data_IF_159514889650
#
_entry.id   IF_159514889650
#
_cell.length_a   1.000
_cell.length_b   1.000
_cell.length_c   1.000
_cell.angle_alpha   90.00
_cell.angle_beta   90.00
_cell.angle_gamma   90.00
#
_symmetry.space_group_name_H-M   'P 1'
#
loop_
_entity.id
_entity.type
_entity.pdbx_description
1 polymer ?
#
# COMPACT_ATOMS: atom_id res chain seq x y z
N UNK A 1 -26.53 -34.35 -17.03
CA UNK A 1 -26.53 -33.32 -18.37
C UNK A 1 -27.49 -33.15 -19.68
N UNK A 2 -28.00 -34.36 -19.88
CA UNK A 2 -28.44 -35.28 -20.99
C UNK A 2 -30.40 -34.23 -20.61
N UNK A 3 -30.82 -34.61 -19.41
CA UNK A 3 -31.89 -34.06 -18.62
C UNK A 3 -32.15 -32.79 -18.47
N UNK A 4 -30.79 -31.78 -18.24
CA UNK A 4 -31.09 -30.42 -18.25
C UNK A 4 -31.10 -30.16 -19.02
N UNK A 5 -30.31 -30.33 -20.32
CA UNK A 5 -29.53 -29.98 -22.22
C UNK A 5 -31.77 -30.08 -22.75
N UNK A 6 -32.32 -31.37 -22.38
CA UNK A 6 -33.89 -31.76 -22.92
C UNK A 6 -34.61 -30.38 -22.45
N UNK A 7 -34.92 -30.21 -21.42
CA UNK A 7 -35.47 -28.97 -20.63
C UNK A 7 -35.24 -28.00 -21.26
N UNK A 8 -33.87 -27.50 -21.37
CA UNK A 8 -33.70 -25.89 -21.75
C UNK A 8 -33.96 -25.78 -23.66
N UNK A 9 -34.21 -27.15 -24.11
CA UNK A 9 -34.40 -27.14 -25.28
C UNK A 9 -35.88 -27.01 -25.89
N UNK A 10 -36.54 -27.34 -24.77
CA UNK A 10 -37.90 -27.69 -25.29
C UNK A 10 -38.44 -25.91 -24.67
N UNK A 11 -37.62 -24.74 -24.36
CA UNK A 11 -38.16 -23.53 -24.28
C UNK A 11 -38.45 -22.07 -25.14
N UNK A 12 -39.12 -21.39 -25.30
CA UNK A 12 -39.70 -20.02 -26.33
C UNK A 12 -38.28 -19.58 -26.40
N UNK A 13 -38.40 -18.95 -27.54
CA UNK A 13 -37.28 -17.94 -27.42
C UNK A 13 -37.16 -16.51 -26.70
N UNK A 14 -38.24 -16.51 -26.08
CA UNK A 14 -38.13 -15.23 -24.63
C UNK A 14 -37.15 -16.15 -23.85
N UNK A 15 -37.12 -17.63 -23.60
CA UNK A 15 -36.41 -17.97 -22.34
C UNK A 15 -35.14 -17.87 -22.34
N UNK A 16 -34.80 -18.10 -23.85
CA UNK A 16 -33.11 -18.01 -24.20
C UNK A 16 -32.52 -16.64 -23.60
N UNK A 17 -33.64 -15.68 -23.74
CA UNK A 17 -33.13 -13.93 -23.47
C UNK A 17 -32.60 -13.79 -21.51
N UNK A 18 -33.55 -15.05 -21.39
CA UNK A 18 -33.22 -14.56 -19.90
C UNK A 18 -32.29 -15.05 -18.78
N UNK A 19 -31.41 -16.39 -19.52
CA UNK A 19 -30.52 -17.18 -18.96
C UNK A 19 -29.49 -16.22 -19.27
N UNK A 20 -29.48 -15.84 -20.91
CA UNK A 20 -28.05 -14.96 -21.07
C UNK A 20 -28.53 -13.56 -19.89
N UNK A 21 -29.43 -13.24 -19.63
CA UNK A 21 -29.11 -11.53 -19.05
C UNK A 21 -28.81 -12.66 -17.87
N UNK A 22 -28.87 -13.56 -16.98
CA UNK A 22 -28.46 -14.28 -16.21
C UNK A 22 -27.66 -14.81 -15.69
N UNK A 23 -26.32 -14.95 -16.86
CA UNK A 23 -25.04 -15.20 -16.94
C UNK A 23 -24.39 -13.75 -16.80
N UNK A 24 -24.84 -13.23 -17.70
CA UNK A 24 -24.22 -11.13 -17.66
C UNK A 24 -23.89 -10.82 -15.97
N UNK A 25 -25.57 -10.88 -15.79
CA UNK A 25 -25.57 -11.11 -14.14
C UNK A 25 -24.36 -11.31 -13.35
N UNK A 26 -24.43 -12.90 -13.45
CA UNK A 26 -23.52 -13.44 -12.42
C UNK A 26 -22.22 -13.01 -12.58
N UNK A 27 -21.37 -12.15 -13.77
CA UNK A 27 -20.61 -12.28 -14.52
C UNK A 27 -20.05 -11.03 -13.91
N UNK A 28 -21.15 -9.97 -13.86
CA UNK A 28 -20.84 -8.58 -14.07
C UNK A 28 -20.79 -8.70 -12.18
N UNK A 29 -21.91 -9.27 -11.05
CA UNK A 29 -21.67 -9.52 -9.81
C UNK A 29 -20.00 -10.53 -9.29
N UNK A 30 -19.79 -11.32 -10.55
CA UNK A 30 -18.52 -11.46 -9.60
C UNK A 30 -17.40 -10.82 -10.29
N UNK A 31 -17.98 -9.62 -11.19
CA UNK A 31 -16.59 -8.40 -11.86
C UNK A 31 -17.01 -7.14 -10.38
N UNK A 32 -17.99 -7.07 -10.17
CA UNK A 32 -17.95 -6.62 -9.37
C UNK A 32 -17.88 -6.91 -7.59
N UNK A 33 -17.31 -8.00 -7.78
CA UNK A 33 -17.07 -8.46 -6.60
C UNK A 33 -15.14 -8.80 -5.93
N UNK A 34 -14.43 -8.06 -7.02
CA UNK A 34 -13.30 -7.29 -7.05
C UNK A 34 -12.95 -5.71 -6.51
N UNK A 35 -14.24 -5.38 -6.66
CA UNK A 35 -14.03 -3.87 -6.20
C UNK A 35 -14.16 -3.40 -4.63
N UNK A 36 -15.00 -4.26 -3.65
CA UNK A 36 -14.98 -4.05 -2.24
C UNK A 36 -14.52 -5.05 -1.41
N UNK A 37 -13.21 -5.57 -1.20
CA UNK A 37 -12.57 -5.90 -0.32
C UNK A 37 -11.36 -5.33 -0.01
N UNK A 38 -11.34 -3.97 0.83
CA UNK A 38 -10.39 -4.06 1.25
C UNK A 38 -9.49 -4.87 1.62
N UNK A 39 -8.78 -5.38 1.27
CA UNK A 39 -7.88 -6.55 1.62
C UNK A 39 -7.00 -5.98 1.84
N UNK A 40 -6.09 -6.93 3.31
CA UNK A 40 -5.21 -6.48 4.11
C UNK A 40 -3.74 -6.04 3.39
N UNK A 41 -3.96 -6.38 1.79
CA UNK A 41 -2.92 -6.31 0.81
C UNK A 41 -2.21 -4.94 1.22
N UNK A 42 -2.64 -3.92 0.54
CA UNK A 42 -2.08 -2.46 0.61
C UNK A 42 -1.69 -1.93 2.23
N UNK A 43 -2.29 -2.72 3.27
CA UNK A 43 -2.15 -2.16 4.42
C UNK A 43 -0.46 -2.68 4.85
N UNK A 44 -0.73 -4.50 4.25
CA UNK A 44 1.17 -5.20 4.09
C UNK A 44 1.91 -4.46 3.28
N UNK A 45 1.88 -4.13 2.08
CA UNK A 45 2.75 -3.46 1.32
C UNK A 45 3.12 -2.13 1.63
N UNK A 46 2.38 -1.22 2.76
CA UNK A 46 2.90 0.14 3.62
C UNK A 46 3.81 -0.32 4.56
N UNK A 47 3.11 -1.32 5.12
CA UNK A 47 4.03 -1.73 6.84
C UNK A 47 5.83 -2.21 5.90
N UNK A 48 5.03 -3.11 5.03
CA UNK A 48 6.68 -3.89 4.68
C UNK A 48 7.85 -2.82 4.55
N UNK A 49 7.13 -1.66 3.45
CA UNK A 49 8.18 -0.16 2.90
C UNK A 49 7.96 -0.04 4.03
N UNK A 50 7.55 0.67 5.45
CA UNK A 50 7.93 1.25 6.38
C UNK A 50 9.31 0.57 7.44
N UNK A 51 8.71 -0.76 7.39
CA UNK A 51 9.77 -1.75 8.31
C UNK A 51 11.17 -1.92 7.18
N UNK A 52 10.97 -1.71 6.22
CA UNK A 52 12.58 -1.66 5.21
C UNK A 52 13.06 -0.67 5.42
N UNK A 53 12.62 0.60 5.64
CA UNK A 53 13.44 1.70 5.86
C UNK A 53 13.90 2.27 7.36
N UNK A 54 12.60 1.83 8.23
CA UNK A 54 13.16 2.19 9.50
C UNK A 54 13.81 1.29 10.69
N UNK A 55 13.31 0.14 10.30
CA UNK A 55 13.06 -1.13 11.11
C UNK A 55 14.64 -1.63 11.75
N UNK A 56 15.69 -0.84 11.53
CA UNK A 56 16.78 -1.46 12.21
C UNK A 56 17.50 -2.28 11.44
N UNK A 57 19.00 -3.22 12.17
CA UNK A 57 19.54 -3.86 11.41
C UNK A 57 19.15 -5.27 12.07
N UNK A 58 18.17 -5.32 12.69
CA UNK A 58 17.41 -6.60 13.63
C UNK A 58 15.86 -6.64 12.74
N UNK A 59 15.59 -6.03 12.16
CA UNK A 59 14.13 -5.44 11.94
C UNK A 59 13.13 -5.60 12.85
N UNK A 60 11.49 -5.73 12.19
CA UNK A 60 10.97 -5.94 12.85
C UNK A 60 10.05 -7.00 13.48
N UNK A 61 10.78 -8.13 12.89
CA UNK A 61 10.27 -9.80 12.84
C UNK A 61 8.96 -9.62 11.79
N UNK A 62 8.79 -9.04 10.97
CA UNK A 62 7.35 -8.87 9.99
C UNK A 62 7.94 -9.46 8.87
N UNK A 63 7.04 -11.31 9.07
CA UNK A 63 7.75 -12.03 7.88
C UNK A 63 5.92 -11.46 7.02
N UNK A 64 6.70 -11.66 5.58
CA UNK A 64 5.58 -11.76 4.81
C UNK A 64 5.00 -12.67 4.17
N UNK A 65 5.36 -13.96 4.96
CA UNK A 65 4.33 -15.00 4.83
C UNK A 65 3.29 -15.24 6.23
N UNK A 66 3.81 -14.64 7.38
CA UNK A 66 2.66 -14.17 7.97
C UNK A 66 1.28 -13.80 7.97
N UNK A 67 0.10 -13.73 8.81
CA UNK A 67 -1.21 -12.74 8.40
C UNK A 67 -0.48 -12.08 9.64
N UNK A 68 -1.05 -10.62 9.24
CA UNK A 68 -0.42 -9.46 9.50
C UNK A 68 -1.23 -9.27 11.23
N UNK A 69 -2.04 -9.72 11.22
CA UNK A 69 -3.12 -9.62 11.94
C UNK A 69 -2.75 -9.63 13.67
N UNK A 70 -2.43 -11.27 13.01
CA UNK A 70 -2.05 -12.06 14.55
C UNK A 70 -0.46 -12.09 14.73
N UNK A 71 0.50 -11.70 13.50
CA UNK A 71 1.58 -12.32 13.72
C UNK A 71 2.34 -11.12 13.82
N UNK A 72 2.43 -9.93 13.22
CA UNK A 72 3.32 -8.88 12.74
C UNK A 72 3.24 -7.98 14.78
N UNK A 73 4.04 -8.29 15.39
CA UNK A 73 4.37 -7.41 16.62
C UNK A 73 3.86 -5.75 16.30
N UNK A 74 3.28 -5.58 17.42
CA UNK A 74 2.72 -4.21 17.35
C UNK A 74 1.12 -3.78 16.00
N UNK A 75 0.86 -5.06 15.51
CA UNK A 75 0.07 -4.68 14.46
C UNK A 75 -1.59 -5.14 15.18
N UNK A 76 -2.13 -3.60 15.03
CA UNK A 76 -3.88 -4.14 15.46
C UNK A 76 -4.76 -4.35 14.24
N UNK A 77 -5.82 -5.08 13.84
CA UNK A 77 -6.94 -4.74 12.69
C UNK A 77 -7.72 -4.81 13.17
N UNK A 78 -8.87 -3.73 12.61
CA UNK A 78 -10.17 -4.04 12.45
C UNK A 78 -11.06 -4.35 11.47
N UNK A 79 -11.74 -5.47 11.61
CA UNK A 79 -12.06 -6.17 10.32
C UNK A 79 -10.99 -6.76 9.12
N UNK A 80 -10.75 -6.50 8.15
CA UNK A 80 -9.71 -6.31 6.63
C UNK A 80 -8.71 -4.64 6.46
N UNK A 81 -8.64 -4.61 7.68
CA UNK A 81 -7.47 -3.20 7.84
C UNK A 81 -7.08 -3.09 9.07
N UNK A 82 -5.83 -2.55 8.83
CA UNK A 82 -4.77 -2.38 10.00
C UNK A 82 -5.62 -0.66 11.05
N UNK A 83 -5.89 -0.96 11.98
CA UNK A 83 -6.35 0.34 12.83
C UNK A 83 -5.47 0.75 13.95
N UNK A 84 -4.40 0.42 14.43
CA UNK A 84 -3.80 0.72 15.20
C UNK A 84 -2.17 0.09 15.07
N UNK A 85 -0.94 0.76 14.96
CA UNK A 85 0.34 0.74 15.03
C UNK A 85 0.98 1.02 16.42
N UNK A 86 1.37 0.04 17.04
CA UNK A 86 2.41 0.32 18.40
C UNK A 86 3.67 -0.40 18.45
N UNK A 87 4.59 0.79 17.98
CA UNK A 87 6.01 -0.20 18.50
C UNK A 87 6.96 0.96 19.35
N UNK A 88 6.32 1.13 20.35
CA UNK A 88 7.51 1.33 21.50
C UNK A 88 8.67 0.86 21.56
N UNK A 89 10.22 1.62 21.58
CA UNK A 89 11.28 1.30 21.73
C UNK A 89 11.63 0.25 21.17
N UNK A 90 11.24 -0.02 19.89
CA UNK A 90 11.85 -1.07 18.86
C UNK A 90 13.00 -0.69 18.33
N UNK A 91 13.89 0.15 18.30
CA UNK A 91 15.26 0.95 18.23
C UNK A 91 14.77 1.65 16.58
N UNK A 92 13.81 1.86 16.09
CA UNK A 92 13.81 2.19 15.15
C UNK A 92 14.06 2.90 15.08
N UNK A 93 14.83 3.48 13.57
CA UNK A 93 15.68 4.62 13.25
C UNK A 93 15.91 5.39 11.88
N UNK A 94 16.59 6.20 11.40
CA UNK A 94 16.00 7.38 10.12
C UNK A 94 14.60 7.95 9.77
N UNK A 95 14.81 8.64 8.69
CA UNK A 95 13.30 9.02 8.57
C UNK A 95 11.90 8.23 8.04
N UNK A 96 10.74 8.46 8.72
CA UNK A 96 9.54 7.90 8.06
C UNK A 96 9.58 8.09 6.41
N UNK A 97 8.93 6.59 5.82
CA UNK A 97 9.06 7.52 4.26
C UNK A 97 8.06 8.12 4.00
N UNK A 98 8.25 8.94 3.06
CA UNK A 98 6.65 9.27 2.59
C UNK A 98 5.79 8.11 2.11
N UNK A 99 4.21 8.66 1.69
CA UNK A 99 3.73 7.20 1.82
C UNK A 99 3.62 5.84 1.86
N UNK A 100 3.93 5.74 3.61
CA UNK A 100 3.73 4.63 4.22
C UNK A 100 2.47 4.19 4.87
N UNK A 101 2.77 5.26 6.03
CA UNK A 101 2.11 4.83 7.31
C UNK A 101 1.04 5.64 6.95
N UNK A 102 1.10 6.83 6.20
CA UNK A 102 0.00 7.31 5.30
C UNK A 102 -1.03 6.86 4.60
N UNK A 103 -0.80 5.71 4.50
CA UNK A 103 -1.76 4.60 3.42
C UNK A 103 -2.61 3.61 3.70
N UNK A 104 -2.57 3.92 5.37
CA UNK A 104 -3.32 3.14 6.20
C UNK A 104 -4.70 3.65 6.11
N UNK A 105 -5.53 3.72 6.02
CA UNK A 105 -6.58 4.71 5.76
C UNK A 105 -7.40 4.49 7.27
N UNK A 106 -7.56 3.27 7.89
CA UNK A 106 -8.20 3.06 8.67
C UNK A 106 -7.19 3.01 9.93
N UNK A 107 -6.32 3.80 9.86
CA UNK A 107 -5.30 4.18 11.11
C UNK A 107 -6.30 4.56 12.30
N UNK A 108 -6.01 3.69 13.20
CA UNK A 108 -6.68 4.99 14.23
C UNK A 108 -5.77 5.41 15.68
N UNK A 109 -4.82 4.59 15.91
CA UNK A 109 -4.03 4.51 16.83
C UNK A 109 -2.45 4.08 16.25
N UNK A 110 -1.69 5.49 16.54
CA UNK A 110 0.02 5.28 16.46
C UNK A 110 0.91 5.80 17.72
N UNK A 111 1.74 4.77 17.61
CA UNK A 111 2.46 4.67 19.09
C UNK A 111 3.76 4.32 18.45
N UNK A 112 4.59 5.16 18.28
CA UNK A 112 6.43 5.15 18.07
C UNK A 112 7.21 5.63 18.70
N UNK A 113 6.68 5.64 20.33
CA UNK A 113 7.73 6.91 21.29
C UNK A 113 8.91 5.82 21.98
N UNK A 114 9.70 6.32 21.72
CA UNK A 114 11.09 6.28 22.59
C UNK A 114 12.14 5.06 20.93
N UNK A 115 12.03 5.51 20.28
CA UNK A 115 12.27 5.33 19.23
C UNK A 115 13.69 6.62 18.38
N UNK A 116 14.52 6.25 17.66
CA UNK A 116 15.32 6.95 17.03
C UNK A 116 15.29 7.68 15.66
N UNK A 117 13.93 7.46 15.72
CA UNK A 117 13.17 8.11 14.22
C UNK A 117 13.21 9.57 14.13
N UNK A 118 13.63 10.07 13.20
CA UNK A 118 14.15 11.40 12.60
C UNK A 118 13.47 11.95 11.19
N UNK A 119 13.97 13.12 11.06
CA UNK A 119 12.83 14.02 9.89
C UNK A 119 11.76 14.31 10.35
N UNK A 120 10.48 15.00 9.25
CA UNK A 120 9.61 15.86 9.42
C UNK A 120 8.48 14.84 9.77
N UNK A 121 7.36 14.53 10.58
CA UNK A 121 6.24 14.31 11.02
C UNK A 121 5.81 14.20 9.54
N UNK A 122 4.37 12.94 8.77
CA UNK A 122 4.28 13.10 8.11
C UNK A 122 2.28 14.01 8.06
N UNK A 123 2.19 14.50 7.00
CA UNK A 123 0.88 15.41 7.50
C UNK A 123 -0.19 14.41 7.19
N UNK A 124 -0.10 13.58 6.32
CA UNK A 124 -1.17 12.81 6.12
C UNK A 124 -1.98 11.58 6.76
N UNK A 125 -1.93 12.07 8.16
CA UNK A 125 -2.62 11.02 9.39
C UNK A 125 -3.82 11.52 9.87
N UNK A 126 -4.76 11.71 8.87
CA UNK A 126 -6.26 12.21 9.27
C UNK A 126 -7.07 11.92 9.96
N UNK A 127 -6.93 10.52 10.19
CA UNK A 127 -8.13 9.62 11.27
C UNK A 127 -7.35 9.17 12.44
N UNK A 128 -6.44 9.46 12.97
CA UNK A 128 -5.98 9.27 14.08
C UNK A 128 -6.91 9.35 15.48
N UNK A 129 -7.06 8.80 16.63
CA UNK A 129 -7.60 8.76 17.45
C UNK A 129 -6.74 9.31 18.67
N UNK A 130 -5.36 8.51 18.44
CA UNK A 130 -4.39 8.45 19.37
C UNK A 130 -2.97 8.65 18.90
N UNK A 131 -1.94 9.10 18.96
CA UNK A 131 -0.70 9.90 18.23
C UNK A 131 0.22 9.77 19.66
N UNK A 132 1.37 9.07 19.53
CA UNK A 132 2.69 9.11 20.16
C UNK A 132 3.91 8.64 19.72
N UNK A 133 4.24 10.00 19.63
CA UNK A 133 6.04 10.46 18.54
C UNK A 133 7.11 11.15 19.67
N UNK A 134 6.73 10.97 20.92
CA UNK A 134 7.48 11.46 22.12
C UNK A 134 8.93 10.86 22.15
N UNK A 135 9.77 11.32 22.51
CA UNK A 135 11.33 10.77 22.86
C UNK A 135 11.72 9.98 21.76
N UNK A 136 11.66 10.84 20.69
CA UNK A 136 12.44 10.24 18.96
C UNK A 136 13.08 11.90 18.52
N UNK A 137 13.63 11.41 17.58
CA UNK A 137 14.67 12.79 17.00
C UNK A 137 13.90 13.54 15.77
N UNK A 138 12.34 13.20 15.68
CA UNK A 138 12.12 14.43 14.76
C UNK A 138 12.10 16.17 14.95
N UNK A 139 12.17 16.66 13.58
CA UNK A 139 12.38 17.55 13.51
C UNK A 139 11.14 18.88 12.65
N UNK A 140 11.35 20.12 12.72
CA UNK A 140 10.56 20.72 11.88
C UNK A 140 8.96 21.07 12.56
N UNK A 141 8.65 21.80 12.07
CA UNK A 141 6.99 21.81 12.51
C UNK A 141 5.49 20.75 12.68
N UNK A 142 5.26 20.64 13.87
CA UNK A 142 3.80 20.19 14.35
C UNK A 142 3.11 20.23 12.80
N UNK A 143 2.52 19.37 11.79
CA UNK A 143 1.85 19.37 11.06
C UNK A 143 0.28 20.00 11.59
N UNK A 144 -0.54 20.54 11.09
CA UNK A 144 -1.61 21.27 11.62
C UNK A 144 -3.36 19.60 11.76
N UNK A 145 -2.69 18.84 10.93
CA UNK A 145 -3.79 17.30 11.01
C UNK A 145 -3.27 17.29 12.98
N UNK A 146 -2.03 16.93 12.98
CA UNK A 146 -1.39 16.29 14.59
C UNK A 146 -1.56 17.18 15.65
N UNK A 147 -1.83 18.71 15.59
CA UNK A 147 -1.60 19.67 16.39
C UNK A 147 -3.02 19.64 17.62
N UNK A 148 -3.73 18.77 17.20
CA UNK A 148 -5.22 18.62 18.18
C UNK A 148 -4.49 17.28 19.35
N UNK A 149 -3.50 16.99 19.24
CA UNK A 149 -3.23 15.86 19.69
C UNK A 149 -2.37 16.52 21.14
N UNK A 150 -2.33 16.12 22.26
CA UNK A 150 -1.55 16.66 23.60
C UNK A 150 -0.31 16.49 23.57
N UNK A 151 0.19 17.59 24.13
CA UNK A 151 1.62 18.15 24.18
C UNK A 151 2.52 17.26 24.27
N UNK A 152 2.19 15.71 25.17
CA UNK A 152 2.82 14.51 25.68
C UNK A 152 2.83 13.81 24.78
N UNK A 153 2.33 14.02 23.56
CA UNK A 153 2.17 12.90 22.41
C UNK A 153 3.45 13.37 21.68
N UNK A 154 4.49 14.68 21.74
CA UNK A 154 5.41 14.91 21.04
C UNK A 154 6.63 15.92 21.66
N UNK A 155 6.75 15.18 23.00
CA UNK A 155 7.62 15.31 24.10
C UNK A 155 9.24 14.77 23.99
N UNK A 156 10.20 15.38 24.09
CA UNK A 156 11.75 14.20 24.49
C UNK A 156 11.72 14.63 22.54
N UNK A 157 11.36 15.11 21.47
CA UNK A 157 11.83 15.39 20.08
C UNK A 157 12.16 16.75 20.41
N UNK A 158 13.84 17.46 20.34
CA UNK A 158 14.26 18.50 20.26
C UNK A 158 14.38 19.14 19.64
N UNK A 159 13.79 19.08 18.05
CA UNK A 159 14.16 20.29 17.22
C UNK A 159 12.30 19.93 16.54
N UNK A 160 11.70 19.21 17.06
CA UNK A 160 10.08 19.41 16.70
C UNK A 160 9.58 20.83 17.38
N UNK A 161 8.52 21.79 16.37
CA UNK A 161 8.23 22.78 16.82
C UNK A 161 6.26 23.18 16.86
N UNK A 162 6.75 24.31 17.35
CA UNK A 162 5.03 24.84 17.00
C UNK A 162 3.71 24.22 17.47
N UNK A 163 2.40 24.54 18.04
CA UNK A 163 1.51 24.06 19.11
C UNK A 163 1.23 22.07 18.52
N UNK A 164 1.24 21.33 19.67
CA UNK A 164 0.31 21.73 21.02
C UNK A 164 2.15 22.06 22.23
N UNK A 165 3.18 22.56 21.44
CA UNK A 165 4.46 22.09 21.86
C UNK A 165 4.91 23.98 22.53
N UNK A 166 4.34 24.03 23.60
CA UNK A 166 4.24 25.53 24.05
C UNK A 166 5.29 26.45 24.06
N UNK A 167 6.79 25.51 24.90
CA UNK A 167 7.96 26.45 25.03
C UNK A 167 8.86 25.87 23.45
N UNK A 168 8.30 25.19 22.56
CA UNK A 168 9.10 25.39 21.11
C UNK A 168 8.61 25.99 19.83
N UNK A 169 8.06 27.30 20.07
CA UNK A 169 7.92 28.02 18.66
C UNK A 169 8.53 27.88 17.63
N UNK A 170 8.06 27.55 16.24
CA UNK A 170 8.63 27.37 15.24
C UNK A 170 9.19 28.75 15.04
N UNK A 171 10.50 28.87 14.98
CA UNK A 171 10.85 30.28 13.84
C UNK A 171 11.07 30.37 12.79
N UNK A 172 9.77 31.32 12.13
CA UNK A 172 10.16 31.74 10.59
C UNK A 172 11.65 31.63 10.54
N UNK A 173 12.26 31.05 9.48
CA UNK A 173 13.06 31.44 9.10
C UNK A 173 13.00 32.82 8.47
N UNK A 174 14.04 33.64 9.31
CA UNK A 174 14.21 34.99 8.82
C UNK A 174 15.52 34.92 7.32
N UNK A 175 14.50 34.33 6.51
CA UNK A 175 15.41 34.55 4.96
C UNK A 175 14.88 35.94 4.20
N UNK A 176 14.07 36.83 5.05
CA UNK A 176 13.87 37.94 4.60
C UNK A 176 14.50 39.12 5.70
N UNK A 177 15.64 38.92 6.54
CA UNK A 177 16.42 40.19 7.10
C UNK A 177 17.67 39.24 6.99
N UNK A 178 18.15 39.60 5.55
CA UNK A 178 19.63 39.87 5.11
C UNK A 178 19.12 41.01 4.40
N UNK A 179 18.51 42.22 4.63
CA UNK A 179 18.34 43.43 3.80
C UNK A 179 19.78 43.85 4.17
N UNK A 180 20.73 44.13 3.08
CA UNK A 180 22.35 44.09 2.99
C UNK A 180 22.29 45.71 2.86
N UNK A 181 22.09 46.02 4.51
CA UNK A 181 22.86 47.75 4.25
C UNK A 181 22.53 47.97 5.56
N UNK A 182 23.45 47.72 5.68
CA UNK A 182 24.78 48.35 7.01
C UNK A 182 25.42 47.47 7.45
N UNK A 183 27.08 47.13 6.74
CA UNK A 183 28.12 47.19 7.81
C UNK A 183 29.40 47.09 6.61
N UNK A 184 29.85 48.62 6.28
CA UNK A 184 31.24 48.54 5.42
C UNK A 184 32.15 48.29 6.78
N UNK A 185 33.66 47.94 6.02
CA UNK A 185 34.72 47.69 6.49
C UNK A 185 34.48 46.88 7.47
N UNK A 186 35.86 45.76 7.50
CA UNK A 186 37.30 45.56 6.91
C UNK A 186 37.95 43.94 6.97
N UNK A 187 39.14 43.80 6.63
CA UNK A 187 39.37 43.19 5.57
C UNK A 187 39.61 41.81 5.44
N UNK A 188 39.70 41.23 4.82
CA UNK A 188 40.48 39.82 4.17
C UNK A 188 41.47 39.24 4.65
N UNK A 189 41.48 38.47 5.08
CA UNK A 189 42.52 37.45 5.38
C UNK A 189 42.37 35.98 5.22
N UNK A 190 43.24 35.43 4.26
CA UNK A 190 43.45 33.91 3.44
C UNK A 190 43.31 32.62 4.64
N UNK A 191 42.87 31.57 3.81
CA UNK A 191 43.33 30.25 4.28
C UNK A 191 43.23 29.01 3.06
N UNK A 192 43.77 28.42 2.60
CA UNK A 192 44.24 27.76 1.65
C UNK A 192 42.77 26.64 1.59
N UNK A 193 42.15 26.31 0.44
CA UNK A 193 40.90 25.17 0.06
C UNK A 193 41.64 24.09 0.00
N UNK A 194 41.51 22.89 0.89
CA UNK A 194 41.75 21.66 1.00
C UNK A 194 40.93 21.24 -0.62
N UNK A 195 41.03 20.42 -1.72
CA UNK A 195 41.06 19.90 -2.41
C UNK A 195 40.49 18.53 -2.21
N UNK A 196 39.40 17.83 -1.77
CA UNK A 196 39.16 16.34 -1.27
C UNK A 196 39.30 15.89 -2.90
N UNK A 197 40.26 14.98 -2.81
CA UNK A 197 40.49 13.86 -3.68
C UNK A 197 39.55 13.19 -3.55
N UNK A 198 38.60 13.15 -4.83
CA UNK A 198 37.64 11.89 -4.82
C UNK A 198 38.50 10.69 -4.83
N UNK A 199 38.28 10.03 -4.18
CA UNK A 199 38.08 8.43 -4.21
C UNK A 199 37.38 7.75 -5.08
N UNK A 200 37.24 7.08 -6.54
CA UNK A 200 36.31 6.24 -6.91
C UNK A 200 36.39 5.10 -5.94
N UNK A 201 35.18 5.03 -5.63
CA UNK A 201 34.55 3.62 -5.27
C UNK A 201 34.34 2.77 -6.11
N UNK A 202 34.99 1.75 -6.45
CA UNK A 202 34.88 0.82 -7.09
C UNK A 202 33.59 -0.32 -6.45
N UNK A 203 32.25 -0.24 -7.12
CA UNK A 203 31.39 -0.59 -6.48
C UNK A 203 31.49 -1.79 -7.41
N UNK A 204 31.97 -2.99 -7.27
CA UNK A 204 31.67 -4.57 -7.73
C UNK A 204 30.55 -4.90 -8.06
N UNK A 205 30.46 -5.20 -9.79
CA UNK A 205 29.32 -6.08 -9.62
C UNK A 205 28.78 -6.41 -8.74
N UNK A 206 27.43 -6.19 -8.11
CA UNK A 206 26.55 -7.24 -7.40
C UNK A 206 25.59 -8.29 -8.45
N UNK A 207 26.10 -9.56 -8.36
CA UNK A 207 25.52 -10.83 -9.02
C UNK A 207 24.06 -10.60 -8.40
N UNK A 208 23.52 -10.75 -10.11
CA UNK A 208 22.01 -10.24 -10.04
C UNK A 208 21.45 -12.04 -9.39
N UNK A 209 20.85 -11.73 -8.24
CA UNK A 209 20.15 -12.93 -7.03
C UNK A 209 18.76 -12.97 -8.37
N UNK A 210 18.65 -14.36 -8.59
CA UNK A 210 17.12 -14.77 -9.42
C UNK A 210 16.29 -14.30 -8.26
N UNK A 211 15.84 -13.58 -8.10
CA UNK A 211 14.23 -13.52 -7.42
C UNK A 211 13.64 -14.85 -8.16
N UNK A 212 13.25 -15.62 -7.22
CA UNK A 212 12.27 -16.50 -7.46
C UNK A 212 10.88 -15.52 -7.44
N UNK A 213 10.39 -15.65 -8.56
CA UNK A 213 9.04 -14.28 -8.60
C UNK A 213 7.82 -15.64 -8.06
N UNK A 214 7.09 -15.24 -7.03
CA UNK A 214 6.06 -15.83 -6.38
C UNK A 214 5.50 -16.31 -7.91
N UNK A 215 4.91 -17.20 -8.53
CA UNK A 215 4.64 -18.33 -9.27
C UNK A 215 3.35 -18.28 -9.54
N UNK A 216 2.05 -18.22 -8.26
CA UNK A 216 1.36 -18.00 -7.92
C UNK A 216 0.62 -17.12 -8.52
N UNK A 217 0.70 -15.77 -8.32
CA UNK A 217 0.26 -14.50 -8.99
C UNK A 217 0.34 -14.24 -10.49
N UNK A 218 1.40 -14.95 -11.39
CA UNK A 218 1.74 -14.71 -12.61
C UNK A 218 1.11 -15.87 -13.43
N UNK A 219 0.64 -16.75 -12.45
CA UNK A 219 -0.26 -18.35 -13.10
C UNK A 219 -2.06 -17.77 -12.76
N UNK A 220 -2.15 -17.98 -11.72
CA UNK A 220 -3.33 -18.16 -11.27
C UNK A 220 -4.45 -16.95 -11.32
N UNK A 221 -4.20 -15.77 -11.87
CA UNK A 221 -5.26 -15.02 -12.58
C UNK A 221 -4.75 -15.20 -13.87
N UNK A 222 -3.84 -15.18 -14.84
CA UNK A 222 -4.28 -15.76 -16.01
C UNK A 222 -4.90 -17.00 -16.23
N UNK A 223 -4.83 -18.18 -15.66
CA UNK A 223 -5.57 -19.07 -15.56
C UNK A 223 -7.19 -19.25 -15.29
N UNK A 224 -7.15 -18.08 -14.38
CA UNK A 224 -8.93 -17.93 -13.82
C UNK A 224 -9.12 -16.97 -14.96
N UNK A 225 -8.62 -16.05 -15.88
CA UNK A 225 -8.81 -15.44 -16.85
C UNK A 225 -9.09 -16.33 -18.37
N UNK A 226 -8.29 -17.31 -18.18
CA UNK A 226 -8.51 -17.79 -19.39
C UNK A 226 -9.36 -19.19 -19.14
N UNK A 227 -9.90 -19.90 -18.41
CA UNK A 227 -10.80 -20.23 -18.08
C UNK A 227 -12.36 -19.14 -18.06
N UNK A 228 -12.52 -18.31 -18.06
CA UNK A 228 -13.69 -17.65 -18.17
C UNK A 228 -13.77 -17.29 -19.67
N UNK A 229 -12.47 -16.98 -20.52
CA UNK A 229 -11.97 -17.25 -21.77
C UNK A 229 -13.15 -18.02 -22.59
N UNK A 230 -12.46 -19.14 -21.86
CA UNK A 230 -12.72 -20.61 -22.39
C UNK A 230 -14.26 -20.93 -21.92
N UNK A 231 -15.09 -20.44 -20.92
CA UNK A 231 -16.50 -20.61 -21.15
C UNK A 231 -17.00 -19.57 -21.97
N UNK A 232 -16.73 -18.39 -21.97
CA UNK A 232 -17.67 -17.68 -22.76
C UNK A 232 -17.42 -17.98 -24.20
N UNK A 233 -15.83 -18.64 -24.61
CA UNK A 233 -15.92 -18.75 -26.38
C UNK A 233 -17.05 -20.02 -26.42
N UNK A 234 -16.82 -20.99 -25.51
CA UNK A 234 -17.62 -22.05 -25.50
C UNK A 234 -19.13 -22.11 -25.58
N UNK A 235 -20.13 -20.87 -24.73
CA UNK A 235 -21.05 -20.67 -24.86
C UNK A 235 -21.58 -19.79 -25.66
N UNK A 236 -20.54 -18.91 -26.64
CA UNK A 236 -20.61 -18.32 -27.47
C UNK A 236 -20.75 -19.08 -29.17
N UNK A 237 -19.70 -19.74 -29.15
CA UNK A 237 -19.83 -20.72 -30.27
C UNK A 237 -21.23 -21.92 -30.30
N UNK A 238 -21.28 -22.33 -28.90
CA UNK A 238 -22.74 -23.24 -28.94
C UNK A 238 -24.19 -22.22 -29.17
N UNK A 239 -23.96 -20.87 -29.01
CA UNK A 239 -25.08 -19.76 -29.42
C UNK A 239 -24.98 -19.51 -31.01
N UNK A 240 -23.46 -19.38 -31.51
CA UNK A 240 -23.67 -18.89 -32.79
C UNK A 240 -23.28 -20.60 -33.76
N UNK A 241 -23.33 -21.62 -33.45
CA UNK A 241 -23.25 -22.34 -34.57
C UNK A 241 -24.32 -23.54 -34.24
N UNK A 242 -24.87 -23.12 -33.16
CA UNK A 242 -26.36 -23.79 -33.02
C UNK A 242 -27.08 -24.70 -34.35
N UNK A 243 -27.31 -23.79 -35.00
CA UNK A 243 -27.84 -24.13 -36.64
C UNK A 243 -27.19 -25.00 -37.33
N UNK A 244 -26.14 -25.38 -37.20
CA UNK A 244 -25.32 -26.16 -37.89
C UNK A 244 -25.15 -27.78 -36.98
N UNK A 245 -25.60 -27.45 -35.66
CA UNK A 245 -25.73 -28.62 -34.68
C UNK A 245 -26.65 -29.12 -34.54
N UNK A 246 -27.56 -28.69 -35.01
CA UNK A 246 -28.61 -29.60 -35.50
C UNK A 246 -28.82 -30.00 -36.43
N UNK A 247 -28.11 -29.87 -38.03
CA UNK A 247 -27.85 -30.17 -38.86
C UNK A 247 -26.90 -31.75 -38.68
N UNK A 248 -25.95 -31.64 -37.86
CA UNK A 248 -25.17 -32.56 -37.05
C UNK A 248 -26.21 -34.05 -36.63
N UNK A 249 -27.34 -33.33 -35.42
CA UNK A 249 -28.22 -34.49 -35.20
C UNK A 249 -29.41 -35.06 -36.14
N UNK A 250 -29.81 -34.48 -36.97
CA UNK A 250 -30.26 -34.88 -38.16
C UNK A 250 -29.91 -35.94 -38.90
N UNK A 251 -28.57 -35.63 -39.11
CA UNK A 251 -27.74 -36.52 -39.96
C UNK A 251 -27.58 -38.38 -39.14
N UNK A 252 -27.67 -38.16 -37.57
CA UNK A 252 -27.24 -39.32 -36.84
C UNK A 252 -28.75 -39.98 -36.82
N UNK A 253 -30.73 -39.45 -37.09
CA UNK A 253 -31.71 -39.84 -36.86
C UNK A 253 -32.12 -40.62 -38.15
N UNK A 254 -31.06 -39.93 -39.33
CA UNK A 254 -31.74 -40.56 -40.82
C UNK A 254 -30.46 -41.65 -41.15
N UNK A 255 -29.90 -42.74 -40.28
CA UNK A 255 -28.64 -43.19 -40.73
C UNK A 255 -28.56 -45.20 -39.92
N UNK A 256 -30.10 -45.35 -39.69
CA UNK A 256 -30.58 -46.72 -39.21
C UNK A 256 -31.88 -46.69 -39.65
#
# INVERSE_FOLDING_TARGET
>A
MEVIMNLLNKQPASSKTVFCHFFLLQTIILLLRQGVVADLKADREALVEFAYVVGGGSGLGWNTEAHICSDWAGVKCGGSRVVGLHLPGMGLSGAIPENTIERLDALRALSLENNSLTGWLPSKLINLKSLDVSNNGFDGPIPASLSRFPHSSFVGNALLCGPPLINQPCHRRLRDELDITSYSQLPSSSHPLLSRRLLKSNTKTAKKKKETHVVIYDIVVPLSVALTILVIATVVWCYCNWEKVKDCWKLNENGL
#
